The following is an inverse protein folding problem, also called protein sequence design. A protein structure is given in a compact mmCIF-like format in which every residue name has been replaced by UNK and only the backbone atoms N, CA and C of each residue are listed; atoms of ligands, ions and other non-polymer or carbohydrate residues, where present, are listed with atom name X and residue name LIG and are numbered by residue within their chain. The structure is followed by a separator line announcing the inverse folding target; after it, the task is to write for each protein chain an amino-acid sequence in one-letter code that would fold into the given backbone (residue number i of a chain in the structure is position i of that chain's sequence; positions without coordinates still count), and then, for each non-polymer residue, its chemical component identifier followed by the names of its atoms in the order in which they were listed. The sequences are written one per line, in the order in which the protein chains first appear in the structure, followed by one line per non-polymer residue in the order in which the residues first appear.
data_IF_049447494351
#
_entry.id   IF_049447494351
#
_cell.length_a   1.000
_cell.length_b   1.000
_cell.length_c   1.000
_cell.angle_alpha   90.00
_cell.angle_beta   90.00
_cell.angle_gamma   90.00
#
_symmetry.space_group_name_H-M   'P 1'
#
loop_
_entity.id
_entity.type
_entity.pdbx_description
1 polymer ?
#
# COMPACT_ATOMS: atom_id res chain seq x y z
N UNK A 1 -2.02 -2.27 -22.78
CA UNK A 1 -1.90 -2.91 -21.44
C UNK A 1 -2.33 -1.94 -20.51
N UNK A 2 -3.10 -2.04 -19.95
CA UNK A 2 -3.38 -0.54 -18.88
C UNK A 2 -2.69 -0.49 -17.84
N UNK A 3 -2.05 0.55 -17.43
CA UNK A 3 -0.89 0.67 -16.15
C UNK A 3 -2.09 0.27 -14.94
N UNK A 4 -1.35 -0.86 -14.02
CA UNK A 4 -2.25 -1.09 -12.86
C UNK A 4 -2.21 0.45 -12.12
N UNK A 5 -3.25 0.66 -11.70
CA UNK A 5 -3.82 1.91 -10.94
C UNK A 5 -3.15 2.04 -9.33
N UNK A 6 -3.88 2.85 -8.80
CA UNK A 6 -4.22 3.22 -7.13
C UNK A 6 -5.17 1.78 -7.06
N UNK A 7 -6.36 1.62 -7.58
CA UNK A 7 -7.46 0.96 -6.96
C UNK A 7 -6.99 -0.83 -7.87
N UNK A 8 -6.13 -1.23 -8.50
CA UNK A 8 -5.06 -2.17 -8.67
C UNK A 8 -4.77 -2.19 -7.20
N UNK A 9 -3.46 -1.68 -6.85
CA UNK A 9 -2.67 -1.78 -6.02
C UNK A 9 -3.61 -1.74 -4.78
N UNK A 10 -4.30 -1.14 -3.91
CA UNK A 10 -5.51 -1.45 -2.97
C UNK A 10 -6.37 -2.55 -2.86
N UNK A 11 -6.37 -3.03 -4.18
CA UNK A 11 -7.03 -4.14 -4.36
C UNK A 11 -6.38 -5.81 -4.17
N UNK A 12 -5.11 -5.38 -4.73
CA UNK A 12 -4.26 -6.12 -4.37
C UNK A 12 -3.06 -6.59 -2.82
N UNK A 13 -3.49 -5.60 -1.83
CA UNK A 13 -2.93 -5.34 -0.63
C UNK A 13 -4.32 -5.87 0.17
N UNK A 14 -5.61 -5.93 -0.44
CA UNK A 14 -6.46 -6.29 0.32
C UNK A 14 -6.53 -8.14 0.34
N UNK A 15 -6.44 -8.59 -0.63
CA UNK A 15 -6.62 -9.93 -1.18
C UNK A 15 -4.96 -10.61 -1.01
N UNK A 16 -4.00 -10.18 -1.27
CA UNK A 16 -2.76 -10.63 -1.19
C UNK A 16 -1.90 -10.58 -0.25
N UNK A 17 -1.39 -11.33 1.17
CA UNK A 17 -0.58 -10.96 2.08
C UNK A 17 0.61 -11.09 1.48
N UNK A 18 1.37 -11.83 0.46
CA UNK A 18 2.62 -11.81 0.38
C UNK A 18 3.10 -9.79 -0.12
N UNK A 19 2.07 -9.77 -1.19
CA UNK A 19 1.76 -8.25 -1.94
C UNK A 19 2.19 -7.58 -0.48
N UNK A 20 1.27 -7.72 0.47
CA UNK A 20 1.16 -6.50 1.96
C UNK A 20 2.52 -6.47 2.12
N UNK A 21 3.21 -7.66 2.55
CA UNK A 21 4.37 -7.76 3.10
C UNK A 21 5.84 -7.28 2.01
N UNK A 22 5.29 -7.34 1.06
CA UNK A 22 6.75 -6.99 0.15
C UNK A 22 6.31 -4.97 0.27
N UNK A 23 5.20 -4.80 0.02
CA UNK A 23 4.74 -3.43 0.30
C UNK A 23 5.53 -2.89 1.70
N UNK A 24 5.43 -3.45 2.69
CA UNK A 24 5.74 -3.17 3.99
C UNK A 24 7.33 -3.35 3.81
N UNK A 25 8.03 -4.03 2.99
CA UNK A 25 9.56 -4.50 3.54
C UNK A 25 10.15 -3.35 2.21
N UNK A 26 9.63 -3.29 1.10
CA UNK A 26 10.05 -2.11 -0.19
C UNK A 26 8.89 -1.68 -0.69
N UNK A 27 8.84 -0.90 0.18
CA UNK A 27 7.35 0.35 -0.94
C UNK A 27 7.82 0.94 -1.63
N UNK A 28 9.50 1.39 -2.18
CA UNK A 28 9.01 1.96 -2.86
C UNK A 28 9.70 1.39 -4.59
N UNK A 29 9.90 -0.20 -4.64
CA UNK A 29 10.21 -1.28 -5.14
C UNK A 29 8.41 -1.30 -5.61
N UNK A 30 7.70 -1.44 -4.69
CA UNK A 30 6.42 -2.35 -5.03
C UNK A 30 5.84 -0.97 -5.74
N UNK A 31 5.90 0.52 -5.40
CA UNK A 31 4.63 1.33 -5.92
C UNK A 31 5.57 1.66 -7.53
N UNK A 32 6.72 0.90 -7.81
CA UNK A 32 7.13 1.52 -9.29
C UNK A 32 6.91 0.96 -10.14
N UNK A 33 5.97 -0.11 -9.98
CA UNK A 33 5.50 -0.73 -10.62
C UNK A 33 4.15 -0.80 -11.41
N UNK A 34 3.63 0.55 -10.53
CA UNK A 34 2.02 1.22 -10.38
C UNK A 34 2.14 2.38 -11.00
N UNK A 35 1.21 3.03 -11.85
CA UNK A 35 1.28 4.42 -12.54
C UNK A 35 0.43 5.04 -11.07
N UNK A 36 1.24 5.82 -10.46
CA UNK A 36 0.84 6.23 -9.43
C UNK A 36 1.08 8.30 -9.79
N UNK A 37 0.76 8.70 -9.70
CA UNK A 37 1.09 10.21 -8.93
C UNK A 37 2.20 10.49 -7.62
N UNK A 38 2.50 11.36 -7.88
CA UNK A 38 3.52 11.99 -6.95
C UNK A 38 2.92 12.13 -5.78
N UNK A 39 1.59 12.56 -5.16
CA UNK A 39 0.97 12.91 -4.37
C UNK A 39 0.43 11.35 -3.72
N UNK A 40 -0.24 10.45 -4.48
CA UNK A 40 -0.51 9.41 -4.09
C UNK A 40 0.25 7.90 -3.99
N UNK A 41 2.21 8.48 -4.08
CA UNK A 41 3.01 7.47 -4.06
C UNK A 41 3.35 8.00 -2.37
N UNK A 42 3.32 9.13 -2.29
CA UNK A 42 3.58 10.09 -1.09
C UNK A 42 3.14 9.64 -0.16
N UNK A 43 1.62 9.57 -0.41
CA UNK A 43 0.52 9.49 0.98
C UNK A 43 0.48 7.60 1.29
N UNK A 44 0.99 6.87 0.13
CA UNK A 44 0.79 5.08 0.61
C UNK A 44 2.61 5.38 1.22
N UNK A 45 3.66 6.29 0.76
CA UNK A 45 4.69 6.07 1.55
C UNK A 45 4.50 6.67 3.24
N UNK A 46 3.91 7.50 3.48
CA UNK A 46 3.29 7.78 4.79
C UNK A 46 2.42 7.02 5.44
N UNK A 47 1.53 6.24 4.98
CA UNK A 47 0.61 5.17 5.46
C UNK A 47 1.16 3.98 5.77
N UNK A 48 2.64 3.34 5.14
CA UNK A 48 4.07 2.65 5.37
C UNK A 48 4.75 3.05 6.44
N UNK A 49 4.71 4.32 6.62
CA UNK A 49 5.87 5.08 7.58
C UNK A 49 5.10 4.81 8.76
N UNK A 50 3.42 5.55 8.80
CA UNK A 50 2.52 5.10 10.56
C UNK A 50 2.49 3.65 11.03
N UNK A 51 2.71 2.75 9.97
CA UNK A 51 2.43 1.28 10.40
C UNK A 51 3.87 0.80 11.13
N UNK A 52 5.16 1.36 11.42
CA UNK A 52 5.60 0.80 11.72
C UNK A 52 6.25 0.33 12.87
N UNK A 53 5.71 0.03 13.60
CA UNK A 53 5.16 -0.13 14.93
C UNK A 53 4.43 -1.34 15.48
N UNK A 54 4.66 -2.48 16.16
CA UNK A 54 4.09 -3.76 16.23
C UNK A 54 4.38 -4.88 15.44
N UNK A 55 4.16 -5.88 15.57
CA UNK A 55 4.03 -7.25 14.40
C UNK A 55 3.80 -7.66 13.22
N UNK A 56 4.55 -7.99 12.28
CA UNK A 56 4.20 -7.40 10.68
C UNK A 56 2.69 -7.66 10.71
N UNK A 57 1.76 -8.60 11.49
CA UNK A 57 0.28 -8.77 11.02
C UNK A 57 -0.22 -7.68 11.19
N UNK A 58 0.47 -7.07 12.42
CA UNK A 58 -0.46 -5.91 12.89
C UNK A 58 -0.52 -4.71 11.90
N UNK A 59 1.10 -4.79 11.65
CA UNK A 59 1.50 -3.21 10.41
C UNK A 59 0.56 -3.66 9.11
N UNK A 60 0.55 -5.00 8.39
CA UNK A 60 -0.19 -5.19 7.86
C UNK A 60 -1.67 -4.42 7.61
N UNK A 61 -2.16 -4.98 8.91
CA UNK A 61 -3.70 -4.67 9.33
C UNK A 61 -4.38 -3.33 9.39
N UNK A 62 -3.14 -2.63 10.10
CA UNK A 62 -2.99 -1.04 10.03
C UNK A 62 -2.88 -0.24 8.53
N UNK A 63 -1.90 -0.89 8.35
CA UNK A 63 -1.63 -0.27 6.97
C UNK A 63 -3.08 -0.73 6.18
N UNK A 64 -4.02 -2.03 6.26
CA UNK A 64 -5.10 -2.05 4.99
C UNK A 64 -6.22 -0.89 5.45
N UNK A 65 -5.81 -0.63 6.72
CA UNK A 65 -7.14 0.27 7.30
C UNK A 65 -7.24 1.43 6.91
N UNK A 66 -5.53 1.74 6.93
CA UNK A 66 -5.81 3.32 6.30
C UNK A 66 -6.07 3.64 4.82
N UNK A 67 -5.11 2.38 3.84
CA UNK A 67 -6.10 2.43 2.66
C UNK A 67 -7.51 2.16 2.12
N UNK A 68 -7.66 1.55 2.91
CA UNK A 68 -9.22 1.74 3.08
C UNK A 68 -10.04 3.07 2.97
N UNK A 69 -9.47 3.35 4.22
CA UNK A 69 -10.34 4.73 4.45
C UNK A 69 -9.90 5.98 3.63
N UNK A 70 -8.79 5.86 2.99
CA UNK A 70 -8.17 6.72 2.47
C UNK A 70 -9.18 7.05 1.04
N UNK A 71 -9.13 5.64 0.40
CA UNK A 71 -9.91 5.76 -0.65
C UNK A 71 -10.81 4.87 -1.45
N UNK A 72 -11.86 4.94 -0.03
CA UNK A 72 -13.01 4.35 0.11
C UNK A 72 -14.19 5.95 -0.32
N UNK A 73 -13.21 7.01 0.05
CA UNK A 73 -13.72 8.39 -0.26
C UNK A 73 -13.54 9.02 -1.40
#
# INVERSE_FOLDING_TARGET
MGRLGIRDLVGRAMIDKEFLAELLRDPRAVLADFDLSAEEQAAIMQAVGRTRSGSDRQRARALQIVLMKRWAT
#
